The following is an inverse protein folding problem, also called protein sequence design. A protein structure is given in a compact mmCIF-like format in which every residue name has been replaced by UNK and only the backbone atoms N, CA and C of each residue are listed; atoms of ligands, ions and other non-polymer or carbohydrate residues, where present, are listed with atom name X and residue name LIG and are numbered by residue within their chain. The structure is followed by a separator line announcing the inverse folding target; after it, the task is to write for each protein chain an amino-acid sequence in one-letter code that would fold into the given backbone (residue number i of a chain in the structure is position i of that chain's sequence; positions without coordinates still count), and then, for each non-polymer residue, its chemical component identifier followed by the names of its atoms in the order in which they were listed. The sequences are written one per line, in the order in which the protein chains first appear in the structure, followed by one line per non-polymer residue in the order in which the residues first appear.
data_IF_966149026256
#
_entry.id   IF_966149026256
#
_cell.length_a   1.000
_cell.length_b   1.000
_cell.length_c   1.000
_cell.angle_alpha   90.00
_cell.angle_beta   90.00
_cell.angle_gamma   90.00
#
_symmetry.space_group_name_H-M   'P 1'
#
loop_
_entity.id
_entity.type
_entity.pdbx_description
1 polymer ?
#
# COMPACT_ATOMS: atom_id res chain seq x y z
N UNK A 1 -11.42 -3.64 14.42
CA UNK A 1 -10.44 -3.09 13.77
C UNK A 1 -10.24 -3.75 12.49
N UNK A 2 -10.72 -3.62 11.02
CA UNK A 2 -10.35 -4.49 9.88
C UNK A 2 -8.94 -4.63 9.42
N UNK A 3 -8.84 -5.81 8.92
CA UNK A 3 -7.00 -6.42 8.66
C UNK A 3 -7.06 -4.85 7.42
N UNK A 4 -7.77 -4.50 6.91
CA UNK A 4 -7.91 -2.88 5.96
C UNK A 4 -7.41 -1.89 6.69
N UNK A 5 -8.09 -1.34 7.84
CA UNK A 5 -7.81 -0.43 8.42
C UNK A 5 -6.56 -0.70 9.35
N UNK A 6 -6.17 -1.56 9.51
CA UNK A 6 -4.69 -2.15 10.06
C UNK A 6 -3.76 -2.05 9.28
N UNK A 7 -3.76 -2.35 7.79
CA UNK A 7 -2.80 -2.23 7.29
C UNK A 7 -2.94 -0.63 6.81
N UNK A 8 -3.72 0.18 6.36
CA UNK A 8 -3.42 1.35 6.33
C UNK A 8 -3.03 2.45 7.00
N UNK A 9 -3.22 1.95 8.85
CA UNK A 9 -2.26 2.69 9.53
C UNK A 9 -0.96 2.49 9.75
N UNK A 10 -0.63 0.62 9.46
CA UNK A 10 0.88 0.49 9.50
C UNK A 10 1.27 1.28 8.25
N UNK A 11 0.93 1.74 7.00
CA UNK A 11 1.29 2.69 6.34
C UNK A 11 1.23 3.88 6.25
N UNK A 12 0.56 4.50 6.95
CA UNK A 12 0.46 6.16 7.64
C UNK A 12 1.73 6.04 8.32
N UNK A 13 1.56 4.92 9.36
CA UNK A 13 3.02 5.24 10.15
C UNK A 13 4.43 5.51 9.50
N UNK A 14 4.36 4.93 8.40
CA UNK A 14 5.85 4.80 8.09
C UNK A 14 5.72 5.89 6.85
N UNK A 15 4.56 7.08 6.57
CA UNK A 15 4.70 7.73 5.83
C UNK A 15 3.89 8.14 4.59
N UNK A 16 3.23 7.36 4.25
CA UNK A 16 2.40 7.02 3.65
C UNK A 16 0.83 8.16 3.47
N UNK A 17 0.65 8.46 2.42
CA UNK A 17 -0.78 9.07 2.54
C UNK A 17 -2.23 8.92 1.58
N UNK A 18 -3.43 8.85 2.69
CA UNK A 18 -4.45 8.45 2.28
C UNK A 18 -4.58 9.64 0.87
N UNK A 19 -4.85 9.40 -0.55
CA UNK A 19 -5.03 10.26 -1.76
C UNK A 19 -6.08 9.63 -2.17
N UNK A 20 -6.99 8.54 -2.12
CA UNK A 20 -8.36 8.49 -2.45
C UNK A 20 -9.00 7.41 -1.86
N UNK A 21 -10.06 6.83 -1.44
CA UNK A 21 -11.05 5.94 -0.72
C UNK A 21 -12.09 5.42 -1.53
N UNK A 22 -12.30 4.27 -2.16
CA UNK A 22 -13.52 3.71 -2.79
C UNK A 22 -14.28 3.03 -1.43
N UNK A 23 -15.61 2.23 -1.95
CA UNK A 23 -16.25 1.50 -1.34
C UNK A 23 -15.07 0.36 -1.12
N UNK A 24 -13.94 -0.21 -1.88
CA UNK A 24 -13.05 -1.28 -2.18
C UNK A 24 -12.23 -1.35 -1.65
N UNK A 25 -11.32 0.02 -2.01
CA UNK A 25 -9.86 0.26 -2.38
C UNK A 25 -9.49 1.93 -1.20
N UNK A 26 -8.08 1.51 -0.46
CA UNK A 26 -7.80 2.65 -0.30
C UNK A 26 -6.36 2.99 -1.47
N UNK A 27 -6.08 4.17 -1.53
CA UNK A 27 -5.24 4.56 -2.64
C UNK A 27 -4.35 5.46 -1.46
N UNK A 28 -2.68 4.92 -1.58
CA UNK A 28 -2.03 5.49 -0.57
C UNK A 28 -0.56 6.38 -1.08
N UNK A 29 -0.39 7.36 -1.27
CA UNK A 29 1.52 7.14 -1.55
C UNK A 29 2.05 7.72 -0.88
N UNK A 30 3.67 8.34 -1.00
CA UNK A 30 4.47 8.39 0.03
C UNK A 30 5.36 9.53 -0.69
N UNK A 31 5.47 10.51 0.15
CA UNK A 31 6.45 11.89 -0.68
C UNK A 31 7.69 11.66 -1.07
N UNK A 32 8.39 10.56 -0.02
CA UNK A 32 9.81 10.35 -1.14
C UNK A 32 9.91 9.34 -2.27
N UNK A 33 8.79 8.54 -2.04
CA UNK A 33 8.87 7.45 -3.39
C UNK A 33 7.86 8.04 -4.67
N UNK A 34 8.39 9.21 -5.53
CA UNK A 34 7.83 9.31 -6.26
C UNK A 34 7.17 8.71 -7.38
N UNK A 35 5.88 8.16 -8.04
CA UNK A 35 5.61 7.30 -8.87
C UNK A 35 4.98 5.89 -8.19
N UNK A 36 5.17 5.64 -6.78
CA UNK A 36 4.84 4.81 -6.24
C UNK A 36 3.03 5.03 -5.49
N UNK A 37 2.11 4.26 -6.17
CA UNK A 37 0.91 3.80 -5.84
C UNK A 37 0.74 2.56 -4.73
N UNK A 38 0.24 2.93 -3.90
CA UNK A 38 0.19 1.83 -2.42
C UNK A 38 -1.66 1.69 -2.75
N UNK A 39 -2.12 0.21 -2.78
CA UNK A 39 -3.73 0.17 -3.32
C UNK A 39 -3.81 -0.74 -2.11
N UNK A 40 -4.71 -0.68 -1.11
CA UNK A 40 -4.72 -1.42 -0.14
C UNK A 40 -6.67 -2.16 0.05
N UNK A 41 -7.02 -3.23 -0.45
CA UNK A 41 -7.94 -3.52 -0.94
C UNK A 41 -8.76 -4.44 0.56
N UNK A 42 -9.49 -5.45 0.44
CA UNK A 42 -10.29 -5.94 0.90
C UNK A 42 -9.37 -7.45 1.92
N UNK A 43 -8.69 -7.75 1.10
CA UNK A 43 -7.86 -9.08 0.62
C UNK A 43 -6.06 -9.22 0.63
N UNK A 44 -5.78 -8.29 -0.48
CA UNK A 44 -4.71 -7.88 -0.37
C UNK A 44 -3.63 -6.28 -0.93
N UNK A 45 -2.60 -5.98 -0.50
CA UNK A 45 -2.11 -4.74 -0.57
C UNK A 45 -1.40 -4.81 -1.66
N UNK A 46 -1.73 -4.31 -2.88
CA UNK A 46 -0.42 -4.32 -3.55
C UNK A 46 0.29 -2.44 -4.21
N UNK A 47 1.62 -3.26 -4.16
CA UNK A 47 2.35 -1.52 -4.82
C UNK A 47 2.50 -1.49 -6.21
N UNK A 48 2.56 -0.55 -6.38
CA UNK A 48 2.46 -0.30 -8.52
C UNK A 48 3.47 0.98 -8.50
N UNK A 49 4.31 1.08 -9.40
CA UNK A 49 5.24 1.93 -9.79
C UNK A 49 4.53 1.73 -11.19
N UNK A 50 4.42 3.61 -11.80
CA UNK A 50 4.44 3.96 -13.03
C UNK A 50 3.12 2.86 -13.41
N UNK A 51 2.06 2.33 -13.21
CA UNK A 51 1.41 1.49 -13.78
C UNK A 51 1.50 0.21 -14.03
N UNK A 52 2.74 -0.32 -13.16
CA UNK A 52 3.23 -1.33 -13.24
C UNK A 52 3.22 -1.92 -12.12
N UNK A 53 2.53 -3.51 -11.29
CA UNK A 53 2.50 -3.74 -10.45
C UNK A 53 4.15 -4.52 -9.94
N UNK A 54 4.52 -4.03 -8.93
CA UNK A 54 5.96 -4.65 -8.59
C UNK A 54 5.82 -5.06 -7.19
N UNK A 55 5.29 -5.79 -6.62
CA UNK A 55 4.48 -6.10 -5.32
C UNK A 55 2.89 -6.68 -4.96
N UNK A 56 2.76 -7.26 -4.32
CA UNK A 56 1.42 -7.76 -3.96
C UNK A 56 1.19 -8.68 -2.75
N UNK A 57 0.91 -8.48 -1.43
CA UNK A 57 0.93 -9.14 -0.22
C UNK A 57 -0.52 -9.56 -0.03
N UNK A 58 -1.20 -10.54 0.85
CA UNK A 58 -2.16 -10.47 1.61
C UNK A 58 -2.29 -9.32 2.67
N UNK A 59 -3.04 -9.30 3.11
CA UNK A 59 -3.49 -8.21 4.28
C UNK A 59 -2.92 -8.89 5.63
N UNK A 60 -3.13 -10.14 5.60
CA UNK A 60 -2.84 -11.03 7.02
C UNK A 60 -1.65 -11.26 7.12
N UNK A 61 -0.62 -11.19 5.96
CA UNK A 61 0.72 -11.10 6.01
C UNK A 61 1.42 -10.05 5.18
N UNK A 62 0.56 -9.01 5.61
CA UNK A 62 1.39 -7.56 5.23
C UNK A 62 2.94 -7.37 6.04
N UNK A 63 4.14 -7.11 5.14
CA UNK A 63 5.30 -6.44 5.67
C UNK A 63 5.32 -5.43 5.04
N UNK A 64 5.80 -4.10 5.71
CA UNK A 64 5.83 -3.02 4.87
C UNK A 64 7.07 -2.78 3.99
N UNK A 65 7.70 -3.49 4.83
CA UNK A 65 9.39 -3.24 4.83
C UNK A 65 9.40 -4.26 3.36
N UNK A 66 9.08 -5.24 3.39
CA UNK A 66 9.12 -6.14 2.43
C UNK A 66 8.49 -5.54 1.00
N UNK A 67 7.34 -5.08 1.40
CA UNK A 67 6.70 -4.80 0.49
C UNK A 67 7.23 -3.34 -0.16
N UNK A 68 7.97 -2.46 0.33
CA UNK A 68 8.86 -0.98 -0.11
C UNK A 68 9.98 -1.59 -0.85
N UNK A 69 11.05 -2.59 -0.61
CA UNK A 69 12.42 -2.82 -0.89
C UNK A 69 12.14 -3.97 -2.09
N UNK A 70 10.47 -4.75 -2.36
CA UNK A 70 9.82 -5.24 -4.09
C UNK A 70 9.64 -4.16 -4.58
N UNK A 71 8.85 -2.81 -4.29
CA UNK A 71 8.60 -1.85 -4.83
C UNK A 71 9.59 -0.61 -5.28
N UNK A 72 11.27 -0.74 -4.77
CA UNK A 72 11.97 0.09 -5.18
C UNK A 72 12.78 -0.64 -6.53
N UNK A 73 12.44 -1.82 -6.95
CA UNK A 73 13.24 -2.36 -8.06
C UNK A 73 13.05 -1.63 -9.05
#
# INVERSE_FOLDING_TARGET
MSDQEAAIAELERVGFRVVRRTSALVFLVHPDYPGLLVRVGTVFVVAERNGVEQARQRLEKLDVETLLGQAEK
#
